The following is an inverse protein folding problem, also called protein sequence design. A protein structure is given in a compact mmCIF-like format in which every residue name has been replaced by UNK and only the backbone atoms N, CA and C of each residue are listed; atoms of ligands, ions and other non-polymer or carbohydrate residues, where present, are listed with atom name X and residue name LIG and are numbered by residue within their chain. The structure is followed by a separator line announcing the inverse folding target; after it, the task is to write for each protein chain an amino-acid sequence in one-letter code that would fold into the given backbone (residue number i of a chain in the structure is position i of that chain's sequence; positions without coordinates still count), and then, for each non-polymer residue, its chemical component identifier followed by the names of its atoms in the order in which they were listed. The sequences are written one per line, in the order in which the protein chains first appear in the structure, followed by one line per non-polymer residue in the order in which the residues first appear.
data_IF_231977457319
#
_entry.id   IF_231977457319
#
_cell.length_a   1.000
_cell.length_b   1.000
_cell.length_c   1.000
_cell.angle_alpha   90.00
_cell.angle_beta   90.00
_cell.angle_gamma   90.00
#
_symmetry.space_group_name_H-M   'P 1'
#
loop_
_entity.id
_entity.type
_entity.pdbx_description
1 polymer ?
#
# COMPACT_ATOMS: atom_id res chain seq x y z
N UNK A 1 81.87 -59.77 15.60
CA UNK A 1 81.25 -59.06 16.09
C UNK A 1 81.16 -57.87 14.62
N UNK A 2 79.83 -56.83 15.00
CA UNK A 2 79.71 -55.89 13.91
C UNK A 2 79.23 -56.53 12.08
N UNK A 3 77.99 -56.12 11.69
CA UNK A 3 76.66 -55.23 12.53
C UNK A 3 76.03 -54.60 10.94
N UNK A 4 74.56 -55.33 10.98
CA UNK A 4 73.37 -54.85 10.70
C UNK A 4 73.39 -53.86 9.46
N UNK A 5 72.55 -54.14 8.54
CA UNK A 5 71.37 -53.40 7.83
C UNK A 5 71.73 -52.66 6.07
N UNK A 6 70.93 -53.63 5.67
CA UNK A 6 70.29 -53.36 4.16
C UNK A 6 68.96 -52.69 4.80
N UNK A 7 69.15 -51.55 4.37
CA UNK A 7 68.12 -50.72 4.70
C UNK A 7 68.01 -49.67 3.28
N UNK A 8 67.41 -49.46 2.56
CA UNK A 8 66.51 -48.52 1.08
C UNK A 8 66.88 -48.01 0.31
N UNK A 9 67.07 -48.73 -0.92
CA UNK A 9 67.22 -48.35 -2.20
C UNK A 9 66.63 -46.84 -2.35
N UNK A 10 67.17 -45.88 -3.14
CA UNK A 10 66.63 -44.65 -2.99
C UNK A 10 65.42 -44.66 -4.05
N UNK A 11 65.18 -45.80 -4.54
CA UNK A 11 64.19 -45.75 -5.65
C UNK A 11 62.80 -46.59 -5.36
N UNK A 12 62.74 -47.30 -4.03
CA UNK A 12 61.39 -47.58 -3.17
C UNK A 12 60.99 -46.23 -1.99
N UNK A 13 62.19 -45.36 -1.61
CA UNK A 13 61.37 -44.23 -1.35
C UNK A 13 60.78 -42.80 -1.96
N UNK A 14 61.79 -42.82 -3.45
CA UNK A 14 61.25 -42.09 -4.71
C UNK A 14 60.30 -42.60 -4.62
N UNK A 15 59.58 -43.86 -5.61
CA UNK A 15 58.24 -43.92 -6.10
C UNK A 15 57.09 -44.67 -4.99
N UNK A 16 57.60 -44.48 -3.40
CA UNK A 16 56.51 -44.37 -1.93
C UNK A 16 56.51 -43.19 -1.81
N UNK A 17 57.58 -42.05 -1.93
CA UNK A 17 57.04 -40.88 -1.44
C UNK A 17 56.44 -40.45 -2.47
N UNK A 18 56.36 -40.63 -4.32
CA UNK A 18 55.66 -40.04 -5.33
C UNK A 18 54.28 -40.96 -4.95
N UNK A 19 54.44 -41.98 -5.12
CA UNK A 19 53.11 -42.43 -4.78
C UNK A 19 52.18 -41.98 -3.82
N UNK A 20 52.73 -42.03 -2.69
CA UNK A 20 51.97 -40.87 -1.79
C UNK A 20 51.71 -39.44 -1.60
N UNK A 21 52.84 -38.89 -2.74
CA UNK A 21 52.56 -37.32 -2.69
C UNK A 21 51.53 -37.25 -4.22
N UNK A 22 51.05 -38.20 -4.88
CA UNK A 22 50.06 -38.18 -5.98
C UNK A 22 48.95 -38.64 -5.17
N UNK A 23 48.76 -39.47 -4.46
CA UNK A 23 47.71 -39.85 -3.24
C UNK A 23 46.88 -38.97 -2.62
N UNK A 24 48.19 -37.83 -2.42
CA UNK A 24 47.57 -36.58 -1.51
C UNK A 24 47.12 -34.79 -2.43
N UNK A 25 47.76 -35.64 -3.38
CA UNK A 25 47.79 -34.06 -4.19
C UNK A 25 46.10 -33.86 -5.14
N UNK A 26 45.49 -35.31 -5.30
CA UNK A 26 44.08 -35.21 -5.69
C UNK A 26 43.07 -34.65 -4.73
N UNK A 27 43.14 -35.32 -3.19
CA UNK A 27 42.07 -34.51 -2.34
C UNK A 27 42.67 -33.07 -1.43
N UNK A 28 43.91 -32.81 -2.29
CA UNK A 28 44.23 -31.11 -2.32
C UNK A 28 43.71 -30.13 -3.31
N UNK A 29 43.44 -31.17 -4.47
CA UNK A 29 42.64 -30.28 -5.42
C UNK A 29 41.65 -30.14 -5.09
N UNK A 30 40.60 -31.10 -4.79
CA UNK A 30 39.69 -31.72 -4.60
C UNK A 30 38.82 -30.45 -3.33
N UNK A 31 39.81 -30.61 -2.18
CA UNK A 31 39.68 -29.47 -1.12
C UNK A 31 40.08 -27.63 -1.66
N UNK A 32 40.84 -27.47 -2.17
CA UNK A 32 40.91 -25.94 -3.00
C UNK A 32 39.88 -25.98 -3.81
N UNK A 33 39.35 -26.73 -4.65
CA UNK A 33 38.19 -26.36 -5.56
C UNK A 33 37.05 -26.48 -4.68
N UNK A 34 36.58 -27.19 -4.01
CA UNK A 34 35.64 -26.78 -2.74
C UNK A 34 35.73 -25.55 -2.10
N UNK A 35 37.00 -25.10 -1.38
CA UNK A 35 36.85 -23.62 -1.15
C UNK A 35 36.64 -23.16 -1.79
N UNK A 36 36.98 -22.63 -3.23
CA UNK A 36 36.91 -21.86 -4.48
C UNK A 36 35.32 -21.90 -4.62
N UNK A 37 34.63 -23.42 -4.85
CA UNK A 37 33.44 -23.22 -5.20
C UNK A 37 32.05 -22.49 -3.73
N UNK A 38 32.72 -23.07 -2.70
CA UNK A 38 32.57 -22.35 -1.82
C UNK A 38 32.23 -20.99 -1.45
N UNK A 39 34.09 -20.76 -1.72
CA UNK A 39 33.75 -18.74 -1.24
C UNK A 39 33.14 -18.07 -2.81
N UNK A 40 32.66 -18.91 -4.40
CA UNK A 40 32.14 -18.39 -4.91
C UNK A 40 30.48 -18.54 -5.07
N UNK A 41 30.09 -19.44 -4.38
CA UNK A 41 28.76 -19.75 -3.85
C UNK A 41 28.09 -18.60 -2.54
N UNK A 42 29.10 -18.59 -1.48
CA UNK A 42 29.00 -17.74 -0.63
C UNK A 42 29.02 -16.10 -1.21
N UNK A 43 29.89 -15.52 -1.95
CA UNK A 43 29.80 -14.31 -2.71
C UNK A 43 28.65 -14.26 -3.63
N UNK A 44 27.80 -15.38 -4.53
CA UNK A 44 26.75 -14.97 -4.77
C UNK A 44 25.72 -14.76 -3.95
N UNK A 45 25.31 -15.66 -2.99
CA UNK A 45 24.53 -15.35 -1.61
C UNK A 45 24.34 -13.78 -1.15
N UNK A 46 25.33 -13.84 -0.68
CA UNK A 46 26.23 -12.33 -0.45
C UNK A 46 25.52 -10.97 -1.46
N UNK A 47 25.80 -11.49 -2.42
CA UNK A 47 25.12 -10.62 -3.61
C UNK A 47 23.74 -10.54 -4.17
N UNK A 48 23.33 -10.99 -4.12
CA UNK A 48 21.65 -11.57 -3.88
C UNK A 48 21.18 -11.38 -2.89
N UNK A 49 21.90 -11.61 -1.56
CA UNK A 49 20.94 -10.52 -0.07
C UNK A 49 21.75 -9.60 -0.57
N UNK A 50 22.33 -8.57 -0.68
CA UNK A 50 22.20 -6.88 -1.05
C UNK A 50 21.35 -7.15 -2.26
N UNK A 51 21.24 -7.48 -3.36
CA UNK A 51 19.72 -7.12 -4.81
C UNK A 51 18.52 -7.39 -2.99
N UNK A 52 18.62 -8.15 -2.83
CA UNK A 52 17.41 -8.29 -1.81
C UNK A 52 16.98 -7.24 -0.88
N UNK A 53 18.35 -6.28 -0.22
CA UNK A 53 17.83 -5.98 0.90
C UNK A 53 18.31 -4.54 0.21
N UNK A 54 18.79 -4.05 -0.92
CA UNK A 54 18.52 -2.64 -1.35
C UNK A 54 17.06 -2.84 -1.88
N UNK A 55 16.73 -2.25 -0.08
CA UNK A 55 14.84 -2.31 0.31
C UNK A 55 14.49 -0.55 -0.48
N UNK A 56 15.10 0.29 -0.77
CA UNK A 56 14.74 1.13 -1.47
C UNK A 56 15.51 2.09 -2.19
N UNK A 57 15.27 2.70 -3.79
CA UNK A 57 15.60 3.77 -3.99
C UNK A 57 15.84 4.09 -5.63
N UNK A 58 15.34 3.58 -6.23
CA UNK A 58 14.74 3.50 -7.55
C UNK A 58 13.30 4.33 -7.65
N UNK A 59 12.35 3.39 -7.05
CA UNK A 59 10.75 4.23 -6.84
C UNK A 59 10.44 4.54 -5.46
N UNK A 60 11.43 4.72 -4.52
CA UNK A 60 10.70 5.30 -2.72
C UNK A 60 9.97 6.58 -2.89
N UNK A 61 10.50 7.40 -3.81
CA UNK A 61 9.89 9.08 -3.71
C UNK A 61 8.40 8.61 -4.50
N UNK A 62 8.24 7.56 -5.83
CA UNK A 62 6.97 7.30 -5.88
C UNK A 62 5.91 6.71 -5.32
N UNK A 63 6.52 5.59 -4.88
CA UNK A 63 5.82 4.62 -3.88
C UNK A 63 5.49 5.64 -2.32
N UNK A 64 6.53 6.74 -2.15
CA UNK A 64 5.78 7.67 -1.29
C UNK A 64 5.19 8.94 -1.62
N UNK A 65 5.22 9.43 -2.58
CA UNK A 65 4.33 10.20 -3.41
C UNK A 65 2.87 9.22 -3.49
N UNK A 66 2.38 8.19 -4.07
CA UNK A 66 1.63 7.78 -4.15
C UNK A 66 0.61 7.18 -3.00
N UNK A 67 1.57 6.65 -2.19
CA UNK A 67 1.37 6.49 -0.31
C UNK A 67 0.60 7.85 -0.02
N UNK A 68 1.18 8.99 0.06
CA UNK A 68 1.07 9.87 0.34
C UNK A 68 -0.89 10.29 -0.47
N UNK A 69 -0.70 10.30 -1.37
CA UNK A 69 -2.12 10.69 -2.22
C UNK A 69 -3.18 9.65 -1.94
N UNK A 70 -3.09 8.42 -1.82
CA UNK A 70 -3.95 7.29 -1.46
C UNK A 70 -4.58 8.35 0.45
N UNK A 71 -3.52 8.40 0.76
CA UNK A 71 -3.60 8.84 2.66
C UNK A 71 -4.38 10.05 2.19
N UNK A 72 -4.21 11.11 1.37
CA UNK A 72 -4.96 12.40 1.41
C UNK A 72 -6.03 11.92 0.78
N UNK A 73 -6.69 10.79 -0.26
CA UNK A 73 -7.75 10.97 -1.35
C UNK A 73 -8.52 9.95 0.17
N UNK A 74 -7.92 9.30 1.20
CA UNK A 74 -8.81 8.24 2.32
C UNK A 74 -9.29 9.69 3.02
N UNK A 75 -8.40 10.58 3.53
CA UNK A 75 -9.13 11.90 4.44
C UNK A 75 -10.35 12.23 3.46
N UNK A 76 -9.89 12.67 2.73
CA UNK A 76 -10.76 13.00 1.91
C UNK A 76 -12.20 12.49 1.17
N UNK A 77 -12.05 11.56 1.19
CA UNK A 77 -13.69 10.53 0.97
C UNK A 77 -14.24 10.25 2.69
N UNK A 78 -13.56 10.30 3.88
CA UNK A 78 -14.05 10.02 4.85
C UNK A 78 -14.79 11.88 5.35
N UNK A 79 -14.46 12.68 4.48
CA UNK A 79 -15.17 14.35 4.92
C UNK A 79 -16.63 14.18 4.16
N UNK A 80 -16.22 13.29 2.63
CA UNK A 80 -17.11 13.82 2.24
C UNK A 80 -18.28 12.45 2.92
N UNK A 81 -18.22 11.21 3.27
CA UNK A 81 -19.09 10.45 3.79
C UNK A 81 -19.64 11.32 5.13
N UNK A 82 -19.14 11.92 5.94
CA UNK A 82 -19.94 12.44 7.26
C UNK A 82 -20.55 13.98 6.33
N UNK A 83 -19.98 14.50 4.97
CA UNK A 83 -20.90 15.47 5.14
C UNK A 83 -22.16 15.23 4.08
N UNK A 84 -22.00 13.98 3.53
CA UNK A 84 -23.04 13.37 3.06
C UNK A 84 -24.10 13.02 4.14
N UNK A 85 -23.79 12.59 5.10
CA UNK A 85 -24.71 12.37 6.51
C UNK A 85 -24.88 13.50 7.28
N UNK A 86 -24.37 13.94 7.64
CA UNK A 86 -24.71 15.51 7.72
C UNK A 86 -26.04 16.04 7.31
N UNK A 87 -25.70 15.84 6.03
CA UNK A 87 -26.78 17.05 4.25
C UNK A 87 -27.59 15.93 4.71
N UNK A 88 -27.91 14.60 4.55
CA UNK A 88 -29.07 13.64 4.38
C UNK A 88 -29.92 13.62 5.87
N UNK A 89 -29.06 13.77 7.01
CA UNK A 89 -29.68 13.88 8.26
C UNK A 89 -30.72 15.12 7.94
N UNK A 90 -29.88 16.53 7.61
CA UNK A 90 -30.42 17.62 6.90
C UNK A 90 -32.06 17.67 6.33
N UNK A 91 -31.63 16.94 5.21
CA UNK A 91 -32.85 16.58 4.28
C UNK A 91 -33.98 15.97 4.57
N UNK A 92 -34.07 14.65 5.43
CA UNK A 92 -35.39 13.86 6.54
C UNK A 92 -35.48 14.81 7.30
N UNK A 93 -35.08 16.25 7.55
CA UNK A 93 -35.11 16.84 9.00
C UNK A 93 -35.92 17.98 8.24
N UNK A 94 -35.88 18.57 7.20
CA UNK A 94 -36.42 19.33 5.87
C UNK A 94 -38.19 18.95 5.45
N UNK A 95 -37.70 17.36 5.42
CA UNK A 95 -38.74 16.81 4.74
C UNK A 95 -39.97 16.97 5.61
N UNK A 96 -39.29 16.89 7.31
CA UNK A 96 -40.35 16.48 7.88
C UNK A 96 -41.09 17.77 8.63
N UNK A 97 -40.48 18.62 8.74
CA UNK A 97 -40.33 20.17 8.58
C UNK A 97 -41.56 20.64 8.06
N UNK A 98 -42.01 19.90 6.92
CA UNK A 98 -42.31 20.42 5.65
C UNK A 98 -44.47 20.25 6.34
N UNK A 99 -44.30 18.96 6.63
CA UNK A 99 -45.21 18.11 7.26
C UNK A 99 -45.90 18.52 8.39
N UNK A 100 -45.27 19.24 9.25
CA UNK A 100 -44.92 20.12 10.49
C UNK A 100 -45.37 21.42 10.26
N UNK A 101 -45.21 22.17 9.30
CA UNK A 101 -45.61 23.46 8.69
C UNK A 101 -47.05 22.84 8.50
N UNK A 102 -47.26 21.98 7.19
CA UNK A 102 -49.29 21.66 6.69
C UNK A 102 -50.03 21.60 7.73
N UNK A 103 -50.01 20.83 9.15
CA UNK A 103 -50.15 20.57 10.64
C UNK A 103 -50.92 21.59 11.04
N UNK A 104 -49.94 22.73 11.12
CA UNK A 104 -49.27 24.31 11.71
C UNK A 104 -50.49 25.13 10.75
N UNK A 105 -50.68 24.77 9.93
CA UNK A 105 -51.52 25.64 8.64
C UNK A 105 -53.00 25.37 8.81
N UNK A 106 -53.12 23.80 9.12
CA UNK A 106 -54.26 22.92 9.41
C UNK A 106 -55.31 23.56 10.88
N UNK A 107 -53.98 23.35 11.83
CA UNK A 107 -54.47 23.79 12.85
C UNK A 107 -55.06 25.60 12.93
N UNK A 108 -54.57 26.39 12.94
CA UNK A 108 -54.82 27.97 12.11
C UNK A 108 -55.93 27.88 11.58
N UNK A 109 -56.37 27.30 10.46
CA UNK A 109 -57.42 27.07 9.86
C UNK A 109 -58.52 26.63 10.62
N UNK A 110 -58.23 25.44 11.46
CA UNK A 110 -59.18 25.00 12.70
C UNK A 110 -59.59 25.59 13.75
N UNK A 111 -58.67 27.04 14.44
CA UNK A 111 -58.43 27.72 15.31
C UNK A 111 -58.65 26.83 16.27
N UNK A 112 -57.81 25.84 15.86
CA UNK A 112 -57.20 25.27 17.16
C UNK A 112 -55.93 25.26 18.19
N UNK A 113 -56.15 26.50 18.86
CA UNK A 113 -54.78 27.25 19.24
C UNK A 113 -53.64 25.84 20.11
N UNK A 114 -54.16 25.11 20.68
CA UNK A 114 -53.50 23.94 21.21
C UNK A 114 -52.78 23.01 20.97
N UNK A 115 -53.13 23.09 19.24
CA UNK A 115 -53.02 21.94 18.14
C UNK A 115 -51.72 22.55 17.75
N UNK A 116 -51.85 24.64 17.33
CA UNK A 116 -51.43 25.21 16.82
C UNK A 116 -49.80 25.30 17.46
N UNK A 117 -49.69 25.63 18.62
CA UNK A 117 -49.01 25.60 20.06
C UNK A 117 -48.01 24.31 20.02
N UNK A 118 -48.68 23.01 19.96
CA UNK A 118 -47.58 22.04 20.29
C UNK A 118 -47.21 21.60 19.03
N UNK A 119 -47.60 21.94 17.49
CA UNK A 119 -46.51 21.88 16.61
C UNK A 119 -45.89 22.98 16.06
N UNK A 120 -45.91 24.18 16.71
CA UNK A 120 -44.81 25.12 16.98
C UNK A 120 -43.79 24.83 17.25
N UNK A 121 -44.25 24.07 18.82
CA UNK A 121 -43.15 23.86 20.12
C UNK A 121 -42.67 22.70 19.26
N UNK A 122 -43.13 21.84 18.40
CA UNK A 122 -42.29 20.64 17.65
C UNK A 122 -41.32 21.03 16.69
N UNK A 123 -41.39 22.20 15.61
CA UNK A 123 -41.15 22.76 14.81
C UNK A 123 -40.20 23.31 15.16
N UNK A 124 -40.17 24.08 16.18
CA UNK A 124 -39.33 24.81 16.73
C UNK A 124 -38.30 23.71 17.50
N UNK A 125 -38.00 22.63 18.24
CA UNK A 125 -37.68 21.65 18.71
C UNK A 125 -36.71 21.05 17.88
N UNK A 126 -37.31 20.31 16.46
CA UNK A 126 -36.52 19.73 15.52
C UNK A 126 -35.82 21.32 14.05
N UNK A 127 -36.14 21.93 14.22
CA UNK A 127 -34.83 23.21 13.70
C UNK A 127 -33.88 23.52 14.75
N UNK A 128 -34.31 23.03 16.30
CA UNK A 128 -32.85 22.91 16.80
C UNK A 128 -31.90 21.91 16.76
N UNK A 129 -32.62 21.09 16.40
CA UNK A 129 -31.70 19.21 16.01
C UNK A 129 -31.03 19.52 14.55
N UNK A 130 -31.04 20.63 13.65
CA UNK A 130 -30.31 20.47 12.44
C UNK A 130 -29.08 21.20 13.02
N UNK A 131 -28.00 20.34 12.19
CA UNK A 131 -26.83 20.92 12.31
C UNK A 131 -25.94 21.41 10.70
N UNK A 132 -25.48 22.94 10.90
CA UNK A 132 -24.74 23.20 9.78
C UNK A 132 -23.83 21.90 9.71
N UNK A 133 -24.07 21.75 7.99
CA UNK A 133 -22.80 20.30 7.23
C UNK A 133 -21.79 21.23 6.64
N UNK A 134 -21.13 21.05 7.25
CA UNK A 134 -19.18 21.42 6.99
C UNK A 134 -19.09 21.11 5.36
N UNK A 135 -19.38 21.89 4.69
CA UNK A 135 -18.80 21.43 3.15
C UNK A 135 -17.32 22.08 2.77
N UNK A 136 -16.86 22.96 3.13
CA UNK A 136 -15.58 23.69 2.79
C UNK A 136 -14.46 22.18 3.19
N UNK A 137 -14.19 21.27 4.37
CA UNK A 137 -13.10 20.39 3.30
C UNK A 137 -13.19 19.23 2.48
N UNK A 138 -14.19 19.99 1.53
CA UNK A 138 -14.69 19.09 0.07
C UNK A 138 -14.81 20.00 -0.99
N UNK A 139 -14.54 21.39 -0.50
CA UNK A 139 -14.80 22.42 -1.43
C UNK A 139 -16.21 22.25 -1.97
N UNK A 140 -17.38 21.99 -1.04
CA UNK A 140 -18.31 22.70 -1.06
C UNK A 140 -18.61 23.54 -0.40
N UNK A 141 -18.62 24.78 -0.87
CA UNK A 141 -18.85 26.45 -0.33
C UNK A 141 -20.24 27.20 -0.12
N UNK A 142 -21.07 26.09 -0.74
CA UNK A 142 -22.73 26.71 -0.63
C UNK A 142 -23.32 26.33 1.06
N UNK A 143 -23.32 27.52 1.37
CA UNK A 143 -24.28 27.79 2.53
C UNK A 143 -25.60 26.49 2.48
N UNK A 144 -25.80 25.55 3.17
CA UNK A 144 -26.66 24.36 3.51
C UNK A 144 -28.13 24.80 3.27
N UNK A 145 -28.29 26.15 4.17
CA UNK A 145 -29.56 26.65 4.06
C UNK A 145 -29.61 26.41 5.01
N UNK A 146 -29.14 25.58 6.59
CA UNK A 146 -29.76 25.54 7.63
C UNK A 146 -29.98 26.12 8.58
N UNK A 147 -28.95 27.50 8.40
CA UNK A 147 -28.81 28.60 9.30
C UNK A 147 -29.89 29.45 8.73
N UNK A 148 -30.63 29.56 7.78
CA UNK A 148 -31.66 30.23 7.42
C UNK A 148 -32.76 29.92 8.18
N UNK A 149 -33.01 28.08 8.06
CA UNK A 149 -34.05 27.74 8.96
C UNK A 149 -34.16 27.66 10.44
N UNK A 150 -32.54 27.48 10.91
CA UNK A 150 -32.68 28.13 12.35
C UNK A 150 -32.75 29.72 12.72
N UNK A 151 -32.61 30.35 11.63
CA UNK A 151 -32.95 31.71 12.00
C UNK A 151 -34.23 31.82 12.02
N UNK A 152 -35.07 32.48 12.64
CA UNK A 152 -36.03 32.32 13.45
C UNK A 152 -36.99 31.77 11.70
N UNK A 153 -37.50 30.81 12.03
CA UNK A 153 -38.27 30.30 10.30
C UNK A 153 -39.65 30.48 10.46
N UNK A 154 -40.00 30.90 11.98
CA UNK A 154 -41.45 31.30 12.26
C UNK A 154 -41.48 32.54 12.96
N UNK A 155 -41.42 33.67 12.84
CA UNK A 155 -41.00 35.13 13.29
C UNK A 155 -42.37 35.78 13.55
N UNK A 156 -42.90 36.28 15.15
CA UNK A 156 -42.97 37.13 15.34
C UNK A 156 -42.56 39.26 14.85
N UNK A 157 -42.74 39.88 14.52
CA UNK A 157 -42.39 41.50 14.71
C UNK A 157 -42.92 42.00 15.87
N UNK A 158 -42.05 42.49 17.17
CA UNK A 158 -42.48 43.17 18.19
C UNK A 158 -42.58 44.78 17.25
N UNK A 159 -43.67 45.36 18.51
CA UNK A 159 -44.13 46.47 18.16
C UNK A 159 -42.43 48.03 17.94
N UNK A 160 -41.45 46.87 17.84
CA UNK A 160 -40.24 47.88 17.04
C UNK A 160 -39.33 47.75 15.59
N UNK A 161 -40.36 46.58 15.14
CA UNK A 161 -40.00 46.15 14.22
C UNK A 161 -38.64 44.94 14.37
N UNK A 162 -38.50 44.32 15.29
CA UNK A 162 -37.36 43.11 15.54
C UNK A 162 -37.73 42.49 15.66
N UNK A 163 -37.23 41.25 15.00
CA UNK A 163 -37.71 39.48 14.33
C UNK A 163 -37.16 38.88 15.76
N UNK A 164 -38.24 38.36 16.30
CA UNK A 164 -38.30 36.96 17.18
C UNK A 164 -38.75 36.36 16.87
N UNK A 165 -38.18 35.18 17.69
CA UNK A 165 -38.83 33.46 17.25
C UNK A 165 -39.83 33.46 18.26
N UNK A 166 -41.13 32.80 17.01
CA UNK A 166 -42.52 32.85 17.82
C UNK A 166 -42.36 31.34 18.57
N UNK A 167 -43.51 31.55 19.72
CA UNK A 167 -43.23 30.26 20.85
C UNK A 167 -44.96 30.20 20.82
N UNK A 168 -45.74 30.62 20.93
CA UNK A 168 -47.33 30.48 20.81
C UNK A 168 -48.07 30.92 20.08
N UNK A 169 -49.36 30.65 19.61
CA UNK A 169 -50.05 31.82 18.47
C UNK A 169 -50.33 33.07 18.49
N UNK A 170 -50.11 33.48 20.43
CA UNK A 170 -51.02 34.81 20.79
C UNK A 170 -49.74 35.63 20.76
N UNK A 171 -48.46 34.94 19.24
CA UNK A 171 -47.39 35.88 19.69
C UNK A 171 -47.53 36.11 18.11
N UNK A 172 -48.74 36.30 17.31
CA UNK A 172 -48.99 36.78 16.06
C UNK A 172 -50.34 37.65 16.33
N UNK A 173 -50.11 38.90 15.53
CA UNK A 173 -50.96 39.71 16.09
C UNK A 173 -52.68 39.40 15.30
N UNK A 174 -52.18 38.81 14.33
CA UNK A 174 -53.77 38.37 13.86
C UNK A 174 -53.04 37.04 13.09
N UNK A 175 -54.68 36.19 12.52
CA UNK A 175 -54.36 35.21 11.65
C UNK A 175 -53.26 35.19 9.98
N UNK A 176 -53.44 36.50 9.51
CA UNK A 176 -53.20 36.83 8.70
C UNK A 176 -51.87 36.89 8.88
N UNK A 177 -50.89 37.76 9.60
CA UNK A 177 -49.78 37.79 10.43
C UNK A 177 -49.21 35.97 10.76
N UNK A 178 -49.83 34.98 10.94
CA UNK A 178 -49.67 33.75 10.90
C UNK A 178 -49.17 33.11 10.00
N UNK A 179 -50.39 33.41 8.88
CA UNK A 179 -50.26 32.52 7.66
C UNK A 179 -49.16 33.34 7.03
N UNK A 180 -48.95 34.24 6.72
CA UNK A 180 -47.75 34.76 6.62
C UNK A 180 -46.33 34.63 6.78
N UNK A 181 -46.45 34.43 8.54
CA UNK A 181 -44.86 33.50 8.51
C UNK A 181 -44.69 32.31 7.94
N UNK A 182 -45.73 31.24 7.94
CA UNK A 182 -45.94 29.96 7.88
C UNK A 182 -45.69 29.99 5.98
N UNK A 183 -46.20 30.52 5.42
CA UNK A 183 -45.90 31.23 4.11
C UNK A 183 -44.66 31.25 4.02
N UNK A 184 -44.22 31.95 4.87
CA UNK A 184 -42.27 32.66 4.54
C UNK A 184 -41.37 31.23 4.87
N UNK A 185 -41.73 30.07 5.89
CA UNK A 185 -41.56 29.39 6.29
C UNK A 185 -41.24 27.79 5.36
N UNK A 186 -42.36 28.19 4.78
CA UNK A 186 -42.03 27.12 3.73
C UNK A 186 -41.80 27.56 2.55
N UNK A 187 -41.76 28.78 2.13
CA UNK A 187 -40.66 29.07 1.00
C UNK A 187 -39.16 29.01 1.64
N UNK A 188 -38.85 29.15 2.12
CA UNK A 188 -37.60 28.82 2.62
C UNK A 188 -37.32 27.57 2.99
N UNK A 189 -38.01 26.78 3.53
CA UNK A 189 -37.67 25.11 3.43
C UNK A 189 -37.71 24.62 2.07
N UNK A 190 -38.51 24.93 0.91
CA UNK A 190 -38.57 24.65 -0.58
C UNK A 190 -37.03 25.09 -0.70
N UNK A 191 -36.48 26.42 -0.66
CA UNK A 191 -34.97 26.90 -0.81
C UNK A 191 -34.17 25.62 -0.48
N UNK A 192 -33.90 25.49 1.02
CA UNK A 192 -33.00 25.04 1.74
C UNK A 192 -33.12 23.33 1.22
N UNK A 193 -33.75 22.89 1.13
CA UNK A 193 -34.61 21.49 0.34
C UNK A 193 -33.70 21.85 -0.74
N UNK A 194 -33.80 22.25 -1.70
CA UNK A 194 -33.50 22.55 -3.17
C UNK A 194 -31.36 22.76 -3.13
N UNK A 195 -31.24 23.34 -2.34
CA UNK A 195 -29.84 23.64 -2.00
C UNK A 195 -29.45 22.22 -1.24
N UNK A 196 -30.06 22.02 -0.21
CA UNK A 196 -29.33 20.43 0.25
C UNK A 196 -29.59 19.35 -0.42
N UNK A 197 -30.37 19.09 -1.75
CA UNK A 197 -30.72 17.99 -2.94
C UNK A 197 -29.32 18.55 -3.29
N UNK A 198 -28.65 19.52 -4.04
CA UNK A 198 -27.94 19.99 -4.87
C UNK A 198 -26.02 20.09 -4.18
N UNK A 199 -26.56 19.83 -3.04
CA UNK A 199 -25.05 19.89 -1.95
C UNK A 199 -24.96 18.35 -2.27
N UNK A 200 -25.99 17.35 -2.00
CA UNK A 200 -26.04 16.02 -1.99
C UNK A 200 -25.74 15.44 -3.32
N UNK A 201 -26.31 15.98 -4.03
CA UNK A 201 -25.82 15.74 -5.56
C UNK A 201 -23.85 15.42 -5.50
N UNK A 202 -23.96 16.96 -5.66
CA UNK A 202 -22.65 17.52 -5.37
C UNK A 202 -21.27 16.24 -4.77
N UNK A 203 -21.67 16.22 -3.56
CA UNK A 203 -20.92 15.01 -2.79
C UNK A 203 -21.17 14.30 -2.81
N UNK A 204 -22.10 13.24 -3.85
CA UNK A 204 -21.89 12.03 -3.96
C UNK A 204 -20.86 12.05 -5.24
N UNK A 205 -21.19 13.16 -6.52
CA UNK A 205 -20.43 12.86 -7.48
C UNK A 205 -18.77 13.27 -6.84
N UNK A 206 -18.58 13.76 -6.01
CA UNK A 206 -17.06 13.96 -5.20
C UNK A 206 -16.96 12.46 -5.12
N UNK A 207 -18.02 12.15 -4.18
CA UNK A 207 -17.30 10.47 -3.90
C UNK A 207 -17.36 9.52 -4.55
N UNK A 208 -17.66 9.41 -5.60
CA UNK A 208 -17.77 8.61 -6.87
C UNK A 208 -16.02 8.71 -7.58
N UNK A 209 -15.84 10.19 -7.80
CA UNK A 209 -14.62 10.57 -8.27
C UNK A 209 -13.55 10.25 -7.64
N UNK A 210 -13.60 10.38 -6.30
CA UNK A 210 -12.86 9.59 -5.10
C UNK A 210 -11.78 8.76 -5.25
N UNK A 211 -13.24 7.88 -5.01
CA UNK A 211 -13.47 6.66 -5.10
C UNK A 211 -12.95 5.94 -6.30
N UNK A 212 -12.62 6.14 -7.66
CA UNK A 212 -12.36 5.94 -8.65
C UNK A 212 -10.79 6.37 -8.93
N UNK A 213 -10.64 7.76 -8.35
CA UNK A 213 -9.25 8.54 -8.12
C UNK A 213 -7.94 7.45 -7.13
N UNK A 214 -8.83 7.00 -5.75
CA UNK A 214 -8.16 5.61 -5.24
C UNK A 214 -8.00 4.88 -5.75
N UNK A 215 -8.84 4.26 -6.09
CA UNK A 215 -8.41 2.34 -6.99
C UNK A 215 -7.80 2.48 -7.51
N UNK A 216 -7.78 3.67 -8.56
CA UNK A 216 -6.46 4.54 -9.64
C UNK A 216 -4.83 4.28 -9.02
N UNK A 217 -4.46 4.87 -7.75
CA UNK A 217 -3.78 5.06 -6.90
C UNK A 217 -3.00 3.66 -6.47
N UNK A 218 -4.34 3.00 -5.60
CA UNK A 218 -3.97 1.95 -5.08
C UNK A 218 -3.18 0.84 -6.48
N UNK A 219 -4.28 0.83 -7.60
CA UNK A 219 -3.47 -0.31 -8.53
C UNK A 219 -1.78 0.79 -9.11
N UNK A 220 -1.64 1.86 -9.24
CA UNK A 220 -0.25 2.33 -9.28
C UNK A 220 0.99 1.52 -8.77
N UNK A 221 0.08 1.88 -7.27
CA UNK A 221 1.24 1.67 -6.30
C UNK A 221 1.57 0.09 -6.56
N UNK A 222 0.34 -0.96 -6.41
CA UNK A 222 0.83 -2.55 -6.91
C UNK A 222 1.72 -2.53 -7.94
N UNK A 223 1.26 -1.70 -9.17
CA UNK A 223 2.09 -2.03 -10.07
C UNK A 223 3.89 -1.52 -9.82
N UNK A 224 3.68 -0.35 -9.46
CA UNK A 224 5.34 -0.25 -9.07
C UNK A 224 5.91 -0.99 -8.21
N UNK A 225 4.96 -1.82 -7.09
CA UNK A 225 5.69 -3.17 -6.54
C UNK A 225 6.23 -4.21 -7.56
N UNK A 226 4.93 -4.64 -8.31
CA UNK A 226 5.28 -5.54 -9.20
C UNK A 226 6.20 -5.30 -9.98
N UNK A 227 6.68 -4.60 -10.87
CA UNK A 227 7.71 -3.68 -11.67
C UNK A 227 9.30 -3.61 -10.63
N UNK A 228 9.33 -3.75 -9.57
CA UNK A 228 10.26 -3.52 -8.86
C UNK A 228 10.80 -5.07 -8.37
N UNK A 229 9.61 -6.04 -7.92
CA UNK A 229 9.88 -7.16 -7.79
C UNK A 229 10.34 -8.16 -8.81
N UNK A 230 9.52 -7.49 -10.11
CA UNK A 230 10.18 -8.20 -11.44
C UNK A 230 11.80 -7.96 -11.96
N UNK A 231 12.08 -6.63 -11.47
CA UNK A 231 13.82 -6.02 -11.81
C UNK A 231 14.49 -6.67 -10.60
N UNK A 232 14.20 -6.75 -9.82
CA UNK A 232 14.94 -7.58 -8.65
C UNK A 232 15.25 -9.15 -8.78
N UNK A 233 14.09 -9.89 -9.37
CA UNK A 233 14.16 -11.17 -10.20
C UNK A 233 14.97 -11.13 -11.05
N UNK A 234 14.61 -10.05 -12.02
CA UNK A 234 16.18 -10.16 -13.18
C UNK A 234 17.10 -10.42 -12.91
N UNK A 235 17.79 -9.14 -12.34
CA UNK A 235 18.91 -8.97 -11.48
C UNK A 235 19.42 -10.34 -11.11
N UNK A 236 18.72 -10.90 -10.22
CA UNK A 236 19.54 -12.64 -9.43
C UNK A 236 19.45 -13.21 -10.34
N UNK A 237 18.35 -13.46 -11.30
CA UNK A 237 18.88 -14.59 -12.46
C UNK A 237 20.12 -14.00 -13.03
N UNK A 238 20.21 -12.74 -13.58
CA UNK A 238 22.08 -12.53 -14.21
C UNK A 238 22.59 -12.43 -13.41
N UNK A 239 22.97 -12.59 -12.07
CA UNK A 239 23.88 -13.14 -10.75
C UNK A 239 24.07 -14.20 -11.01
N UNK A 240 22.91 -15.26 -11.12
CA UNK A 240 22.69 -16.78 -10.99
C UNK A 240 23.63 -17.34 -12.30
N UNK A 241 23.48 -16.57 -13.49
CA UNK A 241 23.84 -17.47 -14.42
C UNK A 241 25.44 -16.79 -14.87
N UNK A 242 25.69 -15.58 -14.26
CA UNK A 242 27.13 -15.00 -13.82
C UNK A 242 28.51 -15.99 -13.77
N UNK A 243 27.84 -16.49 -12.40
CA UNK A 243 28.52 -17.55 -10.79
C UNK A 243 28.31 -18.61 -11.19
N UNK A 244 27.13 -18.96 -11.73
CA UNK A 244 27.15 -20.71 -13.20
C UNK A 244 27.94 -20.86 -13.61
N UNK A 245 28.64 -20.11 -14.92
CA UNK A 245 29.80 -19.89 -15.49
C UNK A 245 31.19 -20.23 -15.08
N UNK A 246 31.04 -19.41 -13.89
CA UNK A 246 32.46 -19.25 -12.85
C UNK A 246 32.53 -20.69 -12.12
N UNK A 247 31.55 -21.61 -11.99
CA UNK A 247 31.58 -22.45 -11.34
C UNK A 247 31.54 -23.57 -12.41
N UNK A 248 31.01 -23.24 -13.53
CA UNK A 248 31.62 -24.53 -14.77
C UNK A 248 32.87 -24.63 -14.86
N UNK A 249 33.27 -22.91 -14.93
CA UNK A 249 35.01 -22.77 -15.32
C UNK A 249 35.64 -22.75 -14.31
N UNK A 250 35.53 -23.29 -13.26
CA UNK A 250 36.11 -23.76 -11.94
C UNK A 250 36.10 -25.66 -12.12
N UNK A 251 35.12 -25.60 -11.89
CA UNK A 251 34.86 -27.13 -12.50
C UNK A 251 35.43 -28.07 -13.87
N UNK A 252 35.91 -27.10 -14.50
CA UNK A 252 36.87 -27.56 -15.91
C UNK A 252 37.69 -27.42 -15.99
N UNK A 253 38.64 -26.12 -14.76
CA UNK A 253 40.14 -25.95 -14.68
C UNK A 253 39.86 -27.10 -13.89
N UNK A 254 39.23 -27.96 -13.08
CA UNK A 254 39.71 -28.88 -12.11
C UNK A 254 40.22 -30.31 -12.98
N UNK A 255 38.76 -30.42 -13.78
CA UNK A 255 39.03 -31.49 -14.77
C UNK A 255 39.96 -31.58 -15.90
N UNK A 256 40.44 -30.61 -16.39
CA UNK A 256 41.59 -30.08 -16.76
C UNK A 256 42.82 -30.57 -15.63
N UNK A 257 42.77 -29.90 -15.14
CA UNK A 257 44.14 -30.32 -14.08
C UNK A 257 44.38 -30.98 -13.20
N UNK A 258 43.36 -32.07 -12.92
CA UNK A 258 43.21 -33.65 -12.61
C UNK A 258 43.91 -34.88 -13.80
N UNK A 259 43.01 -34.43 -15.10
CA UNK A 259 42.99 -35.16 -16.10
C UNK A 259 45.25 -35.02 -17.01
N UNK A 260 45.63 -33.92 -16.39
CA UNK A 260 47.17 -33.50 -16.79
C UNK A 260 47.71 -33.95 -15.73
N UNK A 261 47.29 -33.85 -14.38
CA UNK A 261 47.96 -34.54 -13.21
C UNK A 261 48.07 -36.18 -13.71
N UNK A 262 47.08 -37.03 -13.83
CA UNK A 262 46.92 -38.05 -14.56
C UNK A 262 47.34 -38.41 -15.75
N UNK A 263 47.57 -38.21 -16.23
CA UNK A 263 48.79 -37.87 -17.72
C UNK A 263 50.44 -37.81 -17.34
N UNK A 264 50.55 -36.87 -16.64
CA UNK A 264 51.57 -36.49 -16.47
C UNK A 264 52.40 -37.59 -15.57
N UNK A 265 51.23 -38.33 -14.50
CA UNK A 265 51.71 -39.80 -13.58
C UNK A 265 51.30 -40.82 -14.37
N UNK A 266 50.75 -40.81 -15.08
CA UNK A 266 50.93 -42.09 -16.42
C UNK A 266 52.17 -41.79 -16.79
N UNK A 267 52.93 -40.82 -17.69
CA UNK A 267 54.01 -40.98 -18.37
C UNK A 267 55.25 -40.71 -17.43
N UNK A 268 55.45 -40.56 -16.20
CA UNK A 268 56.87 -40.17 -15.38
C UNK A 268 56.60 -41.80 -14.38
N UNK A 269 55.36 -42.64 -14.62
CA UNK A 269 55.81 -43.58 -13.54
C UNK A 269 54.79 -44.93 -14.18
N UNK A 270 54.02 -44.88 -15.48
CA UNK A 270 53.85 -45.85 -15.76
C UNK A 270 54.80 -46.88 -16.37
N UNK A 271 54.52 -48.39 -15.89
CA UNK A 271 55.57 -49.19 -16.11
C UNK A 271 56.31 -48.85 -17.56
N UNK A 272 57.62 -48.86 -17.32
CA UNK A 272 58.42 -48.59 -18.25
C UNK A 272 58.11 -49.98 -18.86
N UNK A 273 57.34 -50.00 -20.40
CA UNK A 273 57.35 -51.19 -21.34
C UNK A 273 58.84 -51.88 -21.78
N UNK A 274 60.02 -52.37 -20.85
CA UNK A 274 61.13 -52.35 -21.14
C UNK A 274 60.84 -53.68 -22.22
N UNK A 275 60.98 -53.31 -23.45
CA UNK A 275 60.30 -54.83 -24.81
C UNK A 275 61.64 -55.61 -23.90
N UNK A 276 61.40 -56.90 -23.66
CA UNK A 276 62.83 -57.74 -23.61
C UNK A 276 63.95 -57.81 -24.62
N UNK A 277 64.90 -57.45 -24.11
CA UNK A 277 66.30 -57.66 -25.09
C UNK A 277 66.44 -55.98 -25.54
N UNK A 278 66.23 -54.75 -24.43
CA UNK A 278 66.75 -53.49 -24.50
C UNK A 278 68.11 -53.38 -23.67
N UNK A 279 69.09 -52.80 -24.08
CA UNK A 279 70.01 -52.37 -23.37
C UNK A 279 69.85 -51.91 -22.01
N UNK A 280 68.84 -51.57 -21.70
CA UNK A 280 68.32 -50.94 -19.79
C UNK A 280 67.90 -52.40 -19.35
N UNK A 281 68.49 -53.45 -19.58
CA UNK A 281 68.43 -54.94 -18.85
C UNK A 281 69.47 -55.40 -18.20
N UNK A 282 70.47 -54.27 -18.39
CA UNK A 282 71.76 -54.39 -17.59
C UNK A 282 72.34 -53.81 -16.37
N UNK A 283 70.96 -53.25 -15.84
CA UNK A 283 71.14 -52.25 -15.14
C UNK A 283 70.65 -52.68 -13.86
N UNK A 284 69.63 -53.65 -14.53
CA UNK A 284 68.93 -53.61 -13.46
C UNK A 284 69.26 -54.51 -12.45
#
# INVERSE_FOLDING_TARGET
MAGIADIYSGGDFSAGFAQTAQSAVRPNLEYQVNILQNAVIKRLNEKISAVNADKDLKNSTLDAYLSSQKKKLSDFSFQTEKYIFDNGRNMITADALTTKLNDLSAALAANDTTTFNQVLKSINQVTDMMTQANGMPIGIVVDDGVTKLQSPGLVQYNNAGTQTRATQRSDFATDADATAAINQAFNNLGTTSQVLSFNQDAAENLRSKTQGKLNGTILQLEAVRVANDAEKANEVEKLRRQYSQFLNAISLSYESNAALTEKLSSSLFGPLDIQPGSVMNLFA
#
